data_IF_668850108134
#
_entry.id   IF_668850108134
#
_cell.length_a   1.000
_cell.length_b   1.000
_cell.length_c   1.000
_cell.angle_alpha   90.00
_cell.angle_beta   90.00
_cell.angle_gamma   90.00
#
_symmetry.space_group_name_H-M   'P 1'
#
loop_
_entity.id
_entity.type
_entity.pdbx_description
1 polymer ?
#
# COMPACT_ATOMS: atom_id res chain seq x y z
N UNK A 1 -33.10 -46.83 62.66
CA UNK A 1 -31.59 -46.84 61.98
C UNK A 1 -32.71 -46.40 60.54
N UNK A 2 -33.44 -47.69 59.55
CA UNK A 2 -33.18 -48.10 58.64
C UNK A 2 -34.11 -47.14 58.03
N UNK A 3 -34.93 -46.29 58.39
CA UNK A 3 -35.60 -45.13 57.57
C UNK A 3 -35.29 -44.23 57.44
N UNK A 4 -33.85 -44.03 58.36
CA UNK A 4 -33.37 -42.50 58.43
C UNK A 4 -32.44 -42.78 56.97
N UNK A 5 -31.88 -43.91 56.80
CA UNK A 5 -30.50 -44.16 56.20
C UNK A 5 -31.50 -44.50 54.62
N UNK A 6 -33.00 -44.90 54.32
CA UNK A 6 -33.39 -44.73 53.69
C UNK A 6 -34.10 -43.12 52.92
N UNK A 7 -34.18 -42.44 53.72
CA UNK A 7 -34.76 -41.03 53.72
C UNK A 7 -33.39 -40.58 53.14
N UNK A 8 -31.80 -40.67 53.75
CA UNK A 8 -30.38 -39.77 53.70
C UNK A 8 -30.25 -40.35 51.95
N UNK A 9 -30.76 -41.78 51.37
CA UNK A 9 -30.09 -42.01 50.40
C UNK A 9 -31.26 -41.61 49.25
N UNK A 10 -32.05 -41.37 49.27
CA UNK A 10 -33.08 -40.85 48.26
C UNK A 10 -32.67 -38.45 48.20
N UNK A 11 -32.43 -38.80 49.22
CA UNK A 11 -32.17 -36.97 49.26
C UNK A 11 -30.51 -37.03 48.82
N UNK A 12 -29.46 -37.88 48.72
CA UNK A 12 -28.08 -37.33 47.91
C UNK A 12 -28.56 -38.15 46.57
N UNK A 13 -29.71 -38.87 46.05
CA UNK A 13 -29.67 -39.00 44.61
C UNK A 13 -30.66 -38.60 44.01
N UNK A 14 -31.81 -37.32 44.82
CA UNK A 14 -31.88 -36.51 44.25
C UNK A 14 -31.42 -35.48 43.85
N UNK A 15 -30.16 -35.20 44.92
CA UNK A 15 -29.43 -33.81 44.90
C UNK A 15 -28.80 -34.39 43.75
N UNK A 16 -27.92 -35.48 43.47
CA UNK A 16 -27.05 -35.89 42.12
C UNK A 16 -27.87 -35.96 40.88
N UNK A 17 -29.24 -35.70 40.44
CA UNK A 17 -30.17 -35.60 39.28
C UNK A 17 -29.93 -34.07 39.00
N UNK A 18 -29.49 -33.00 39.98
CA UNK A 18 -29.44 -31.77 39.58
C UNK A 18 -27.76 -31.23 39.33
N UNK A 19 -26.80 -32.25 39.29
CA UNK A 19 -25.92 -31.89 39.42
C UNK A 19 -25.17 -32.60 37.77
N UNK A 20 -25.42 -32.23 37.01
CA UNK A 20 -24.56 -32.47 35.75
C UNK A 20 -25.52 -32.42 34.54
N UNK A 21 -24.88 -30.79 33.54
CA UNK A 21 -25.80 -30.78 32.21
C UNK A 21 -26.79 -30.07 32.47
N UNK A 22 -26.62 -28.75 32.01
CA UNK A 22 -27.98 -27.65 31.40
C UNK A 22 -28.55 -28.95 31.01
N UNK A 23 -30.05 -28.59 31.09
CA UNK A 23 -30.78 -29.45 29.94
C UNK A 23 -30.95 -28.89 28.51
N UNK A 24 -30.75 -27.70 28.73
CA UNK A 24 -30.87 -27.27 27.03
C UNK A 24 -29.21 -27.34 26.31
N UNK A 25 -30.31 -27.59 24.71
CA UNK A 25 -29.19 -27.67 23.81
C UNK A 25 -28.24 -26.47 23.52
N UNK A 26 -26.74 -26.47 23.19
CA UNK A 26 -25.94 -25.42 22.61
C UNK A 26 -26.65 -24.61 21.70
N UNK A 27 -27.57 -24.81 21.11
CA UNK A 27 -28.17 -24.07 19.84
C UNK A 27 -29.43 -23.22 20.74
N UNK A 28 -30.16 -23.71 21.75
CA UNK A 28 -30.47 -23.04 22.52
C UNK A 28 -30.64 -22.23 23.10
N UNK A 29 -29.40 -22.28 23.92
CA UNK A 29 -28.71 -21.71 25.01
C UNK A 29 -28.24 -20.62 24.03
N UNK A 30 -27.83 -20.92 22.81
CA UNK A 30 -27.32 -19.45 21.98
C UNK A 30 -28.73 -18.30 21.59
N UNK A 31 -29.56 -18.86 22.24
CA UNK A 31 -31.02 -18.15 21.81
C UNK A 31 -30.92 -17.34 22.64
N UNK A 32 -30.15 -17.38 23.96
CA UNK A 32 -30.19 -16.26 25.20
C UNK A 32 -29.05 -15.27 24.74
N UNK A 33 -29.39 -13.72 24.71
CA UNK A 33 -28.89 -13.08 24.44
C UNK A 33 -27.23 -12.50 25.25
N UNK A 34 -27.49 -12.86 26.34
CA UNK A 34 -26.27 -12.77 27.72
C UNK A 34 -25.35 -13.41 27.45
N UNK A 35 -25.37 -15.38 27.37
CA UNK A 35 -24.80 -16.08 27.11
C UNK A 35 -24.30 -16.43 25.48
N UNK A 36 -25.11 -15.71 24.66
CA UNK A 36 -24.49 -16.18 23.36
C UNK A 36 -23.70 -14.71 23.33
N UNK A 37 -23.33 -13.71 23.93
CA UNK A 37 -22.65 -12.53 24.05
C UNK A 37 -20.94 -12.93 24.88
N UNK A 38 -21.76 -13.44 25.70
CA UNK A 38 -20.22 -13.93 26.28
C UNK A 38 -19.50 -15.45 25.96
N UNK A 39 -20.31 -16.11 25.11
CA UNK A 39 -19.52 -16.56 23.85
C UNK A 39 -18.63 -15.91 22.81
N UNK A 40 -18.89 -14.81 22.23
CA UNK A 40 -18.37 -14.34 21.62
C UNK A 40 -17.53 -13.37 22.34
N UNK A 41 -17.49 -13.02 23.62
CA UNK A 41 -16.42 -11.94 24.13
C UNK A 41 -15.54 -13.19 24.79
N UNK A 42 -15.62 -14.53 24.74
CA UNK A 42 -14.88 -15.80 25.36
C UNK A 42 -13.96 -15.90 23.63
N UNK A 43 -14.80 -16.30 22.79
CA UNK A 43 -13.84 -16.38 21.01
C UNK A 43 -12.64 -15.23 20.89
N UNK A 44 -13.11 -13.98 21.22
CA UNK A 44 -12.16 -12.67 20.75
C UNK A 44 -11.20 -12.62 21.57
N UNK A 45 -11.05 -12.60 23.36
CA UNK A 45 -10.41 -12.49 24.06
C UNK A 45 -9.21 -13.38 24.24
N UNK A 46 -9.54 -14.65 23.52
CA UNK A 46 -8.31 -15.77 23.88
C UNK A 46 -8.32 -16.60 22.18
N UNK A 47 -6.89 -16.08 22.04
CA UNK A 47 -6.36 -16.63 20.95
C UNK A 47 -6.01 -17.67 20.42
N UNK A 48 -6.36 -18.88 20.98
CA UNK A 48 -6.03 -20.14 20.93
C UNK A 48 -8.14 -20.47 20.22
N UNK A 49 -9.15 -19.99 21.28
CA UNK A 49 -10.30 -20.53 20.37
C UNK A 49 -10.30 -19.07 19.33
N UNK A 50 -10.12 -18.25 19.30
CA UNK A 50 -10.41 -17.16 18.06
C UNK A 50 -9.59 -18.35 16.98
N UNK A 51 -8.80 -18.75 16.58
CA UNK A 51 -8.09 -19.55 15.69
C UNK A 51 -9.41 -20.44 15.50
N UNK A 52 -9.03 -21.33 16.51
CA UNK A 52 -10.06 -22.43 15.96
C UNK A 52 -11.66 -22.09 15.65
N UNK A 53 -11.83 -20.77 16.10
CA UNK A 53 -13.10 -20.39 15.41
C UNK A 53 -13.04 -20.22 13.67
N UNK A 54 -11.80 -19.53 13.74
CA UNK A 54 -11.39 -18.69 12.29
C UNK A 54 -11.15 -20.27 11.48
N UNK A 55 -10.58 -21.22 11.62
CA UNK A 55 -10.24 -22.64 10.90
C UNK A 55 -12.61 -22.96 10.59
N UNK A 56 -12.91 -22.86 11.60
CA UNK A 56 -14.51 -23.33 11.63
C UNK A 56 -14.97 -22.60 10.49
N UNK A 57 -15.04 -21.22 10.60
CA UNK A 57 -15.14 -19.94 9.46
C UNK A 57 -14.57 -20.22 7.88
N UNK A 58 -13.48 -20.55 7.71
CA UNK A 58 -12.56 -20.69 6.48
C UNK A 58 -12.91 -21.68 6.14
N UNK A 59 -13.48 -23.18 6.46
CA UNK A 59 -14.42 -24.05 5.91
C UNK A 59 -15.39 -23.84 5.43
N UNK A 60 -15.88 -22.73 5.80
CA UNK A 60 -17.25 -22.02 4.67
C UNK A 60 -17.28 -21.25 3.99
N UNK A 61 -17.87 -21.65 2.64
CA UNK A 61 -17.77 -20.71 1.24
C UNK A 61 -18.48 -19.12 2.03
N UNK A 62 -19.36 -19.36 2.22
CA UNK A 62 -20.52 -17.91 2.87
C UNK A 62 -20.05 -17.28 3.69
N UNK A 63 -19.55 -17.77 4.84
CA UNK A 63 -18.88 -17.30 6.15
C UNK A 63 -17.37 -16.80 5.41
N UNK A 64 -16.43 -17.07 4.43
CA UNK A 64 -15.66 -16.34 3.52
C UNK A 64 -15.88 -15.15 2.96
N UNK A 65 -17.28 -15.43 2.24
CA UNK A 65 -17.62 -14.11 1.73
C UNK A 65 -18.11 -13.15 2.33
N UNK A 66 -18.36 -13.38 3.57
CA UNK A 66 -19.05 -12.33 4.73
C UNK A 66 -17.80 -11.33 5.34
N UNK A 67 -16.53 -12.43 5.79
CA UNK A 67 -15.31 -12.13 5.90
C UNK A 67 -14.45 -11.11 5.21
N UNK A 68 -14.79 -11.39 3.91
CA UNK A 68 -14.05 -10.41 2.61
C UNK A 68 -15.14 -9.01 2.53
N UNK A 69 -16.30 -9.34 2.45
CA UNK A 69 -17.20 -8.21 2.49
C UNK A 69 -16.99 -7.17 3.86
N UNK A 70 -16.72 -7.72 5.28
CA UNK A 70 -16.74 -6.58 6.18
C UNK A 70 -15.11 -6.34 6.30
N UNK A 71 -14.16 -7.09 6.22
CA UNK A 71 -12.87 -6.56 5.57
C UNK A 71 -12.62 -5.27 4.61
N UNK A 72 -13.11 -5.25 3.02
CA UNK A 72 -13.28 -4.59 2.80
C UNK A 72 -14.03 -3.16 3.03
N UNK A 73 -15.28 -3.08 4.27
CA UNK A 73 -15.72 -2.16 4.39
C UNK A 73 -14.98 -1.74 5.52
N UNK A 74 -14.34 -2.56 6.52
CA UNK A 74 -13.00 -1.54 7.69
C UNK A 74 -12.01 -0.82 6.45
N UNK A 75 -11.32 -1.38 5.21
CA UNK A 75 -10.40 -0.82 4.55
C UNK A 75 -11.37 0.04 4.03
N UNK A 76 -12.20 0.54 3.34
CA UNK A 76 -12.99 1.74 2.99
C UNK A 76 -13.18 2.71 4.23
N UNK A 77 -13.30 2.14 5.43
CA UNK A 77 -13.43 3.19 6.49
C UNK A 77 -12.62 3.74 7.47
N UNK A 78 -11.68 3.36 6.68
CA UNK A 78 -9.74 3.79 7.55
C UNK A 78 -9.40 2.74 8.35
N UNK A 79 -10.15 1.75 9.10
CA UNK A 79 -10.24 1.22 10.64
C UNK A 79 -8.95 0.43 10.07
N UNK A 80 -8.75 -0.50 9.48
CA UNK A 80 -7.81 -1.31 8.80
C UNK A 80 -6.69 -0.41 8.87
N UNK A 81 -6.23 0.76 8.21
CA UNK A 81 -5.19 1.69 8.39
C UNK A 81 -4.92 2.37 9.52
N UNK A 82 -5.62 2.54 10.62
CA UNK A 82 -5.58 2.38 12.25
C UNK A 82 -5.13 1.43 13.30
N UNK A 83 -5.40 0.01 12.60
CA UNK A 83 -5.02 -1.16 13.22
C UNK A 83 -3.39 -1.20 12.82
N UNK A 84 -3.06 -0.45 11.35
CA UNK A 84 -1.85 -0.56 10.82
C UNK A 84 -0.87 0.05 11.42
N UNK A 85 -1.30 1.32 11.82
CA UNK A 85 -0.73 2.13 12.57
C UNK A 85 0.13 2.22 14.09
N UNK A 86 -1.17 1.63 14.58
CA UNK A 86 -0.69 0.50 15.87
C UNK A 86 -0.16 -0.15 15.70
N UNK A 87 0.59 -0.70 15.11
CA UNK A 87 1.31 -2.45 15.25
C UNK A 87 2.69 -2.01 13.71
N UNK A 88 3.80 -0.98 14.24
CA UNK A 88 4.94 -0.68 13.84
C UNK A 88 5.52 -2.07 13.25
N UNK A 89 5.26 -2.85 13.38
CA UNK A 89 5.82 -4.35 13.06
C UNK A 89 5.07 -4.94 11.75
N UNK A 90 3.99 -4.67 11.76
CA UNK A 90 3.36 -5.32 10.69
C UNK A 90 3.24 -3.88 9.12
N UNK A 91 3.09 -2.69 9.92
CA UNK A 91 4.03 -1.77 8.72
C UNK A 91 4.91 -2.04 7.98
N UNK A 92 6.33 -2.40 9.24
CA UNK A 92 7.41 -2.59 8.10
C UNK A 92 7.31 -3.99 7.88
N UNK A 93 6.47 -4.88 7.90
CA UNK A 93 6.86 -5.93 6.84
C UNK A 93 5.89 -5.79 5.86
N UNK A 94 5.23 -5.07 5.50
CA UNK A 94 4.13 -4.74 4.44
C UNK A 94 4.82 -4.07 3.80
N UNK A 95 5.89 -2.87 4.22
CA UNK A 95 6.50 -1.99 3.47
C UNK A 95 7.49 -2.76 2.39
N UNK A 96 8.16 -3.44 3.41
CA UNK A 96 9.09 -4.69 3.04
C UNK A 96 8.77 -5.65 1.70
N UNK A 97 7.14 -6.77 1.98
CA UNK A 97 6.61 -7.50 1.07
C UNK A 97 6.43 -6.35 -0.31
N UNK A 98 5.95 -5.02 -0.03
CA UNK A 98 5.74 -4.16 -0.92
C UNK A 98 6.76 -4.10 -1.97
N UNK A 99 8.32 -3.69 -1.40
CA UNK A 99 9.17 -3.78 -1.64
C UNK A 99 9.69 -4.96 -2.62
N UNK A 100 9.74 -5.78 -1.92
CA UNK A 100 10.23 -7.06 -2.58
C UNK A 100 8.94 -7.67 -3.96
N UNK A 101 8.06 -7.41 -3.83
CA UNK A 101 7.52 -7.48 -4.64
C UNK A 101 7.26 -6.62 -5.95
N UNK A 102 7.64 -5.70 -5.34
CA UNK A 102 8.54 -4.44 -6.57
C UNK A 102 9.05 -4.85 -7.43
N UNK A 103 10.48 -5.11 -6.26
CA UNK A 103 11.29 -5.50 -6.95
C UNK A 103 11.33 -6.67 -7.76
N UNK A 104 10.82 -7.87 -7.50
CA UNK A 104 10.73 -9.01 -8.17
C UNK A 104 9.79 -9.20 -9.66
N UNK A 105 8.83 -7.76 -9.58
CA UNK A 105 7.92 -7.21 -10.24
C UNK A 105 8.22 -6.39 -11.99
N UNK A 106 9.27 -6.85 -12.74
CA UNK A 106 9.49 -5.90 -13.91
C UNK A 106 8.03 -4.86 -14.43
N UNK A 107 7.29 -5.30 -14.54
CA UNK A 107 5.81 -4.91 -15.29
C UNK A 107 5.57 -3.85 -14.07
N UNK A 108 5.71 -4.06 -12.71
CA UNK A 108 5.38 -3.07 -11.58
C UNK A 108 6.38 -2.45 -11.56
N UNK A 109 7.37 -2.74 -12.12
CA UNK A 109 8.46 -1.59 -11.96
C UNK A 109 8.83 -0.41 -12.81
N UNK A 110 8.44 -0.59 -14.02
CA UNK A 110 8.04 0.05 -15.08
C UNK A 110 6.68 0.74 -15.03
N UNK A 111 5.68 0.44 -14.37
CA UNK A 111 4.99 1.11 -14.54
C UNK A 111 5.13 2.02 -13.33
N UNK A 112 5.90 1.89 -12.26
CA UNK A 112 5.88 2.72 -11.06
C UNK A 112 7.01 3.80 -12.03
N UNK A 113 7.89 3.40 -12.36
CA UNK A 113 9.14 4.38 -12.77
C UNK A 113 8.55 5.26 -13.85
N UNK A 114 7.60 5.13 -14.77
CA UNK A 114 6.45 5.88 -15.76
C UNK A 114 6.02 6.91 -14.91
N UNK A 115 5.15 6.34 -13.80
CA UNK A 115 4.12 7.05 -13.00
C UNK A 115 5.13 7.90 -12.17
N UNK A 116 6.17 8.11 -11.73
CA UNK A 116 7.30 8.74 -11.21
C UNK A 116 8.14 9.78 -12.27
N UNK A 117 8.02 9.58 -13.34
CA UNK A 117 8.64 10.70 -14.49
C UNK A 117 7.54 11.07 -15.04
N UNK A 118 6.06 10.70 -14.88
CA UNK A 118 4.86 11.09 -15.09
C UNK A 118 4.81 12.12 -14.15
N UNK A 119 4.78 12.68 -12.56
CA UNK A 119 4.57 13.48 -11.78
C UNK A 119 6.19 14.42 -12.12
N UNK A 120 7.11 13.99 -11.87
CA UNK A 120 8.10 14.83 -11.98
C UNK A 120 8.08 15.54 -13.49
N UNK A 121 7.58 15.36 -14.61
CA UNK A 121 7.06 16.08 -15.76
C UNK A 121 6.09 17.20 -15.51
N UNK A 122 5.01 16.42 -15.00
CA UNK A 122 3.62 17.21 -14.22
C UNK A 122 4.40 18.65 -13.03
N UNK A 123 5.06 18.24 -12.27
CA UNK A 123 5.77 19.46 -11.54
C UNK A 123 6.69 20.36 -12.13
N UNK A 124 6.37 21.85 -12.17
CA UNK A 124 7.38 23.06 -12.82
C UNK A 124 8.30 22.48 -12.30
N UNK A 125 8.73 22.71 -10.80
CA UNK A 125 9.79 22.65 -9.69
C UNK A 125 10.94 21.78 -9.67
N UNK A 126 10.09 20.32 -10.24
CA UNK A 126 10.54 19.35 -9.75
C UNK A 126 11.29 19.03 -11.38
N UNK A 127 10.60 19.35 -12.70
CA UNK A 127 11.05 19.55 -13.73
C UNK A 127 12.89 20.17 -13.48
N UNK A 128 12.74 21.87 -13.77
CA UNK A 128 13.68 22.24 -13.19
C UNK A 128 14.32 21.87 -12.70
N UNK A 129 14.76 21.39 -11.43
CA UNK A 129 15.11 20.86 -10.82
C UNK A 129 15.97 19.71 -11.66
N UNK A 130 15.52 19.01 -11.89
CA UNK A 130 16.05 17.35 -12.64
C UNK A 130 16.78 18.32 -13.86
N UNK A 131 16.36 19.62 -14.29
CA UNK A 131 16.83 19.37 -15.60
C UNK A 131 18.18 20.49 -15.59
N UNK A 132 18.08 21.61 -14.41
CA UNK A 132 19.52 21.41 -13.08
C UNK A 132 20.65 20.54 -12.86
N UNK A 133 20.19 19.57 -12.72
CA UNK A 133 20.85 18.28 -12.11
C UNK A 133 21.72 17.34 -13.15
N UNK A 134 20.64 17.45 -14.46
CA UNK A 134 21.25 17.29 -15.63
C UNK A 134 21.97 17.76 -16.23
N UNK A 135 22.04 19.35 -16.31
CA UNK A 135 23.28 19.93 -17.01
C UNK A 135 24.47 20.29 -16.25
N UNK A 136 24.29 19.97 -14.90
CA UNK A 136 25.42 19.86 -14.19
C UNK A 136 25.93 18.85 -14.23
N UNK A 137 25.35 17.34 -14.67
CA UNK A 137 26.08 16.12 -14.50
C UNK A 137 26.92 16.00 -15.80
N UNK A 138 26.04 17.31 -16.91
CA UNK A 138 26.95 17.18 -18.15
C UNK A 138 28.64 18.25 -18.44
N UNK A 139 28.05 19.25 -17.41
CA UNK A 139 29.10 19.84 -17.35
C UNK A 139 30.46 19.11 -16.47
N UNK A 140 30.00 18.22 -15.33
CA UNK A 140 30.90 17.46 -14.88
C UNK A 140 31.80 16.09 -15.37
N UNK A 141 30.81 15.76 -15.96
CA UNK A 141 31.53 14.97 -17.44
C UNK A 141 31.08 15.05 -19.05
N UNK A 142 32.48 15.31 -19.65
CA UNK A 142 32.72 15.92 -20.95
C UNK A 142 31.64 14.20 -21.75
N UNK A 143 32.16 13.14 -21.38
CA UNK A 143 31.74 12.18 -22.08
C UNK A 143 30.53 12.05 -22.01
N UNK A 144 29.79 12.18 -21.17
CA UNK A 144 27.91 12.06 -21.13
C UNK A 144 27.58 13.28 -21.96
N UNK A 145 28.37 14.15 -22.00
CA UNK A 145 27.45 15.23 -23.06
C UNK A 145 28.05 15.44 -24.40
N UNK A 146 29.07 14.67 -24.50
CA UNK A 146 29.33 14.35 -26.18
C UNK A 146 28.14 13.45 -26.29
N UNK A 147 28.27 12.10 -25.77
CA UNK A 147 26.89 11.37 -26.08
C UNK A 147 25.51 11.92 -26.09
N UNK A 148 25.71 12.55 -25.21
CA UNK A 148 23.62 13.37 -25.20
C UNK A 148 24.07 13.98 -26.59
N UNK A 149 24.49 14.73 -27.24
CA UNK A 149 25.06 15.74 -28.26
C UNK A 149 24.96 14.83 -29.45
N UNK A 150 25.72 13.68 -29.29
CA UNK A 150 25.59 13.00 -30.55
C UNK A 150 23.70 12.17 -30.91
N UNK A 151 23.49 11.91 -29.81
CA UNK A 151 22.01 10.98 -29.97
C UNK A 151 21.25 12.58 -30.14
N UNK A 152 21.37 13.84 -30.03
CA UNK A 152 20.78 14.94 -30.24
C UNK A 152 20.53 15.19 -31.95
N UNK A 153 21.87 15.15 -32.49
CA UNK A 153 22.55 15.64 -33.78
C UNK A 153 21.71 14.45 -34.19
N UNK A 154 21.56 12.99 -34.22
CA UNK A 154 21.14 11.73 -34.73
C UNK A 154 19.39 12.19 -34.75
N UNK A 155 18.75 12.52 -33.68
CA UNK A 155 17.43 12.66 -33.63
C UNK A 155 17.22 14.00 -34.41
N UNK A 156 17.90 14.63 -34.70
CA UNK A 156 17.64 16.03 -35.65
C UNK A 156 17.94 15.52 -37.06
N UNK A 157 18.91 14.70 -37.67
CA UNK A 157 18.77 13.96 -38.69
C UNK A 157 17.58 13.28 -39.20
N UNK A 158 16.81 12.85 -38.23
CA UNK A 158 15.75 11.62 -38.28
C UNK A 158 14.61 12.41 -38.20
N UNK A 159 14.62 13.50 -37.63
CA UNK A 159 13.77 14.79 -37.50
C UNK A 159 13.74 16.21 -38.44
N UNK A 160 13.19 16.07 -40.08
CA UNK A 160 13.99 17.18 -40.70
C UNK A 160 13.09 18.75 -40.40
N UNK A 161 11.86 19.03 -40.37
CA UNK A 161 11.26 19.54 -39.67
C UNK A 161 11.79 20.14 -38.39
N UNK A 162 12.68 19.49 -37.07
CA UNK A 162 13.29 19.90 -36.17
C UNK A 162 14.39 20.78 -36.42
N UNK A 163 15.36 20.05 -37.17
CA UNK A 163 16.13 20.65 -37.65
C UNK A 163 16.23 21.75 -38.16
N UNK A 164 15.55 22.14 -39.13
CA UNK A 164 15.09 23.55 -40.01
C UNK A 164 14.94 24.67 -38.25
N UNK A 165 13.94 23.98 -37.67
CA UNK A 165 13.39 25.01 -36.83
C UNK A 165 14.73 25.37 -35.87
N UNK A 166 15.99 24.61 -35.55
CA UNK A 166 16.98 24.55 -34.93
C UNK A 166 17.89 25.53 -35.50
N UNK A 167 18.14 25.30 -36.71
CA UNK A 167 18.82 26.11 -37.67
C UNK A 167 18.18 27.23 -37.77
N UNK A 168 17.08 27.93 -37.80
CA UNK A 168 16.63 29.03 -37.86
C UNK A 168 16.67 30.07 -36.19
N UNK A 169 16.35 28.90 -35.42
CA UNK A 169 17.06 29.60 -33.68
C UNK A 169 18.17 29.90 -33.83
N UNK A 170 19.18 29.18 -34.51
CA UNK A 170 20.88 28.75 -33.96
C UNK A 170 21.01 30.66 -34.78
N UNK A 171 20.74 30.65 -36.03
CA UNK A 171 20.77 31.52 -36.86
C UNK A 171 20.37 33.43 -36.17
N UNK A 172 19.35 32.90 -35.77
CA UNK A 172 18.41 34.35 -35.18
C UNK A 172 19.09 34.78 -33.98
N UNK A 173 19.68 33.43 -33.21
CA UNK A 173 20.97 34.05 -31.77
C UNK A 173 22.08 34.53 -32.58
N UNK A 174 22.72 34.04 -33.54
CA UNK A 174 23.82 34.38 -34.07
C UNK A 174 23.83 35.79 -34.48
N UNK A 175 22.50 36.36 -35.00
CA UNK A 175 22.12 37.61 -35.38
C UNK A 175 22.12 38.83 -33.83
N UNK A 176 21.58 38.24 -33.58
CA UNK A 176 21.37 39.01 -31.75
C UNK A 176 22.83 39.65 -31.18
N UNK A 177 23.76 38.26 -31.07
CA UNK A 177 24.75 38.27 -30.65
C UNK A 177 25.88 39.18 -31.30
N UNK A 178 25.74 39.30 -32.90
CA UNK A 178 26.18 39.82 -33.22
C UNK A 178 26.37 41.94 -33.23
N UNK A 179 24.73 41.78 -32.91
CA UNK A 179 24.06 43.01 -32.73
C UNK A 179 24.16 43.56 -31.66
N UNK A 180 24.44 42.48 -30.64
CA UNK A 180 25.18 42.92 -29.03
C UNK A 180 26.47 43.34 -28.96
N UNK A 181 26.94 42.83 -29.29
CA UNK A 181 28.86 43.02 -29.95
C UNK A 181 28.95 44.64 -30.25
N UNK A 182 28.13 44.65 -31.62
CA UNK A 182 28.08 46.32 -32.46
C UNK A 182 27.73 47.35 -31.62
N UNK A 183 27.07 46.69 -30.52
CA UNK A 183 26.37 47.95 -29.72
C UNK A 183 27.57 48.41 -28.47
N UNK A 184 28.05 46.68 -27.80
CA UNK A 184 29.24 47.02 -26.95
C UNK A 184 30.16 47.95 -27.54
N UNK A 185 30.65 47.45 -28.76
CA UNK A 185 31.72 48.23 -29.64
C UNK A 185 31.42 49.73 -29.78
N UNK A 186 30.39 49.64 -30.02
CA UNK A 186 29.88 51.83 -30.12
C UNK A 186 29.65 52.10 -28.60
N UNK A 187 29.30 51.63 -27.52
CA UNK A 187 29.06 52.54 -25.88
C UNK A 187 30.61 52.52 -25.29
N UNK A 188 31.30 51.65 -26.21
CA UNK A 188 32.74 51.93 -25.33
C UNK A 188 34.08 52.88 -26.36
N UNK A 189 33.51 53.77 -27.52
CA UNK A 189 34.23 54.43 -28.15
C UNK A 189 33.87 56.30 -27.78
#
# INVERSE_FOLDING_TARGET
MKNVFRVSIVAMLSLLAISCGTTQTASEALVENEFRNDVYKEIVNDQAKFMEFMNVVHNSKEADSWLLKDHMQMMKSGKVMEIMKANPEMQSKMKKMMQDKMESDPEMQMMMMNKMKAKMMEDPTMKNTMMQNMHAEMKANPEKAEMMMDKMIQFLHENPAMMDKMRAKMSAHQAEMEKQQKADNKNKQ
#
